data_IF_881998343928
#
_entry.id   IF_881998343928
#
_cell.length_a   1.000
_cell.length_b   1.000
_cell.length_c   1.000
_cell.angle_alpha   90.00
_cell.angle_beta   90.00
_cell.angle_gamma   90.00
#
_symmetry.space_group_name_H-M   'P 1'
#
loop_
_entity.id
_entity.type
_entity.pdbx_description
1 polymer ?
#
# COMPACT_ATOMS: atom_id res chain seq x y z
N UNK A 1 50.37 -10.64 -24.30
CA UNK A 1 48.98 -10.49 -24.65
C UNK A 1 47.66 -9.89 -24.41
N UNK A 2 47.49 -8.95 -25.02
CA UNK A 2 46.77 -7.34 -24.56
C UNK A 2 45.06 -7.84 -24.11
N UNK A 3 44.91 -9.09 -24.24
CA UNK A 3 43.67 -9.60 -23.99
C UNK A 3 43.35 -10.09 -22.66
N UNK A 4 44.35 -10.29 -22.18
CA UNK A 4 44.43 -10.88 -20.31
C UNK A 4 43.04 -9.65 -19.05
N UNK A 5 42.83 -8.43 -19.47
CA UNK A 5 41.94 -7.31 -18.49
C UNK A 5 41.04 -7.41 -19.11
N UNK A 6 39.68 -8.00 -19.29
CA UNK A 6 38.67 -7.77 -19.67
C UNK A 6 37.87 -8.85 -18.42
N UNK A 7 37.55 -7.73 -17.72
CA UNK A 7 36.31 -8.39 -16.54
C UNK A 7 35.08 -8.03 -17.14
N UNK A 8 34.57 -8.96 -18.11
CA UNK A 8 33.10 -8.58 -18.35
C UNK A 8 32.21 -9.07 -16.63
N UNK A 9 32.03 -8.03 -16.12
CA UNK A 9 31.14 -7.78 -15.58
C UNK A 9 29.80 -8.05 -16.08
N UNK A 10 29.39 -9.51 -15.70
CA UNK A 10 27.35 -9.91 -15.93
C UNK A 10 26.72 -8.73 -14.81
N UNK A 11 26.05 -7.75 -15.85
CA UNK A 11 25.16 -7.48 -15.03
C UNK A 11 24.40 -8.74 -14.47
N UNK A 12 24.11 -8.48 -13.30
CA UNK A 12 23.05 -9.30 -12.25
C UNK A 12 21.97 -8.88 -13.28
N UNK A 13 20.99 -9.75 -13.63
CA UNK A 13 19.89 -10.23 -14.50
C UNK A 13 18.70 -9.26 -13.79
N UNK A 14 18.57 -8.03 -13.65
CA UNK A 14 17.53 -7.33 -13.35
C UNK A 14 16.41 -8.10 -12.96
N UNK A 15 16.25 -8.58 -11.71
CA UNK A 15 15.13 -9.40 -11.49
C UNK A 15 13.49 -8.32 -11.61
N UNK A 16 12.76 -8.53 -12.34
CA UNK A 16 11.69 -7.68 -12.59
C UNK A 16 11.18 -8.11 -11.29
N UNK A 17 10.76 -6.76 -10.75
CA UNK A 17 9.33 -6.68 -9.48
C UNK A 17 8.44 -7.55 -9.94
N UNK A 18 8.14 -8.69 -8.99
CA UNK A 18 6.79 -9.60 -9.42
C UNK A 18 5.55 -8.33 -9.18
N UNK A 19 4.65 -8.39 -9.91
CA UNK A 19 3.43 -7.38 -9.71
C UNK A 19 2.23 -8.68 -9.20
N UNK A 20 1.30 -8.36 -8.70
CA UNK A 20 0.23 -9.54 -7.67
C UNK A 20 -0.73 -9.34 -9.39
N UNK A 21 -0.72 -10.27 -9.51
CA UNK A 21 -2.16 -10.48 -10.88
C UNK A 21 -3.56 -10.27 -10.47
N UNK A 22 -4.01 -9.74 -11.67
CA UNK A 22 -5.50 -9.06 -10.94
C UNK A 22 -6.71 -10.06 -10.25
N UNK A 23 -5.93 -11.54 -10.48
CA UNK A 23 -7.10 -12.01 -10.36
C UNK A 23 -6.52 -12.85 -8.44
N UNK A 24 -5.86 -12.44 -8.21
CA UNK A 24 -4.80 -12.78 -6.31
C UNK A 24 -5.24 -11.49 -6.11
N UNK A 25 -5.11 -10.04 -6.82
CA UNK A 25 -5.63 -8.96 -5.82
C UNK A 25 -7.34 -9.03 -5.96
N UNK A 26 -8.09 -9.47 -6.55
CA UNK A 26 -9.79 -9.73 -6.35
C UNK A 26 -9.61 -10.81 -5.65
N UNK A 27 -9.00 -11.81 -5.63
CA UNK A 27 -8.73 -13.14 -4.55
C UNK A 27 -8.82 -12.52 -3.14
N UNK A 28 -7.94 -11.71 -2.49
CA UNK A 28 -7.37 -10.96 -1.59
C UNK A 28 -8.70 -10.43 -1.03
N UNK A 29 -8.93 -9.44 -1.82
CA UNK A 29 -10.65 -8.46 -1.50
C UNK A 29 -11.73 -9.09 -1.35
N UNK A 30 -11.76 -10.18 -1.96
CA UNK A 30 -13.28 -11.18 -1.84
C UNK A 30 -13.08 -11.62 -0.76
N UNK A 31 -12.07 -12.26 -0.21
CA UNK A 31 -11.60 -12.87 1.10
C UNK A 31 -12.19 -12.14 2.27
N UNK A 32 -11.46 -10.85 2.15
CA UNK A 32 -11.58 -9.80 3.22
C UNK A 32 -12.78 -9.39 3.33
N UNK A 33 -13.72 -9.20 1.98
CA UNK A 33 -15.35 -9.02 2.20
C UNK A 33 -16.08 -10.09 2.87
N UNK A 34 -16.40 -11.12 2.18
CA UNK A 34 -16.72 -11.99 2.88
C UNK A 34 -16.43 -12.64 4.04
N UNK A 35 -15.46 -12.11 4.90
CA UNK A 35 -15.13 -12.63 5.79
C UNK A 35 -15.29 -11.42 7.17
N UNK A 36 -16.15 -10.35 6.76
CA UNK A 36 -16.28 -9.38 7.92
C UNK A 36 -16.82 -9.83 9.34
N UNK A 37 -15.62 -9.73 9.84
CA UNK A 37 -15.44 -10.11 11.65
C UNK A 37 -16.12 -9.26 12.34
N UNK A 38 -17.51 -9.53 12.55
CA UNK A 38 -18.23 -9.10 13.50
C UNK A 38 -18.35 -9.53 14.79
N UNK A 39 -17.63 -10.66 15.14
CA UNK A 39 -18.04 -11.39 16.62
C UNK A 39 -17.98 -10.84 17.84
N UNK A 40 -17.16 -9.60 17.54
CA UNK A 40 -16.92 -8.52 18.74
C UNK A 40 -16.61 -7.37 17.95
N UNK A 41 -16.48 -5.96 19.07
CA UNK A 41 -16.05 -4.63 18.37
C UNK A 41 -14.57 -4.55 18.34
N UNK A 42 -13.67 -5.35 19.48
CA UNK A 42 -12.31 -5.35 18.79
C UNK A 42 -11.97 -6.05 17.45
N UNK A 43 -12.64 -7.19 17.58
CA UNK A 43 -12.60 -7.83 16.11
C UNK A 43 -12.65 -7.05 14.44
N UNK A 44 -13.99 -6.30 14.88
CA UNK A 44 -14.71 -5.62 14.17
C UNK A 44 -13.81 -4.30 13.54
N UNK A 45 -12.81 -3.80 14.64
CA UNK A 45 -12.04 -2.67 14.65
C UNK A 45 -10.87 -3.13 13.74
N UNK A 46 -10.38 -4.43 14.25
CA UNK A 46 -9.16 -5.11 13.64
C UNK A 46 -9.37 -5.08 12.01
N UNK A 47 -10.69 -5.68 11.77
CA UNK A 47 -10.87 -5.91 10.40
C UNK A 47 -11.17 -4.74 9.62
N UNK A 48 -11.79 -4.04 10.13
CA UNK A 48 -11.89 -2.47 9.16
C UNK A 48 -10.61 -2.25 9.13
N UNK A 49 -9.74 -2.33 10.16
CA UNK A 49 -8.57 -0.99 9.72
C UNK A 49 -7.64 -2.28 8.53
N UNK A 50 -7.50 -3.57 8.79
CA UNK A 50 -6.77 -4.47 7.71
C UNK A 50 -6.76 -4.04 6.76
N UNK A 51 -8.17 -4.28 6.27
CA UNK A 51 -9.07 -4.30 5.05
C UNK A 51 -8.78 -2.23 4.62
N UNK A 52 -9.23 -1.20 5.41
CA UNK A 52 -8.54 -0.05 4.67
C UNK A 52 -6.89 -0.16 4.35
N UNK A 53 -6.25 -0.17 5.28
CA UNK A 53 -4.48 -0.33 5.05
C UNK A 53 -4.26 -1.41 3.92
N UNK A 54 -5.18 -2.36 3.49
CA UNK A 54 -5.07 -2.72 2.02
C UNK A 54 -5.72 -2.40 0.81
N UNK A 55 -6.88 -1.92 1.20
CA UNK A 55 -7.29 -0.60 0.44
C UNK A 55 -6.70 0.05 -0.11
N UNK A 56 -6.11 1.58 1.26
CA UNK A 56 -4.74 2.25 1.13
C UNK A 56 -3.58 1.97 -0.05
N UNK A 57 -3.49 0.77 0.10
CA UNK A 57 -2.06 0.27 -1.14
C UNK A 57 -2.56 0.00 -2.18
N UNK A 58 -3.50 -0.77 -2.75
CA UNK A 58 -3.78 -0.17 -4.05
C UNK A 58 -4.46 0.98 -4.78
N UNK A 59 -5.25 1.85 -3.73
CA UNK A 59 -5.65 3.36 -4.25
C UNK A 59 -4.43 4.07 -4.23
N UNK A 60 -3.11 3.61 -3.67
CA UNK A 60 -1.96 5.33 -3.49
C UNK A 60 -1.03 4.61 -3.58
N UNK A 61 -0.91 3.22 -3.90
CA UNK A 61 1.03 2.76 -4.32
C UNK A 61 1.62 3.18 -3.17
N UNK A 62 1.23 3.74 -2.17
CA UNK A 62 2.28 3.98 -1.18
C UNK A 62 3.06 3.09 -0.72
N UNK A 63 4.14 3.55 -0.25
CA UNK A 63 5.14 2.39 0.56
C UNK A 63 4.64 2.17 2.02
N UNK A 64 5.15 1.18 2.76
CA UNK A 64 4.69 0.62 3.51
C UNK A 64 5.09 1.39 4.88
N UNK A 65 6.34 1.82 5.12
CA UNK A 65 6.31 3.02 5.57
C UNK A 65 5.72 4.39 5.40
N UNK A 66 5.21 4.52 4.64
CA UNK A 66 4.51 5.66 4.60
C UNK A 66 3.22 5.64 4.82
N UNK A 67 2.65 4.57 4.35
CA UNK A 67 1.25 3.70 5.22
C UNK A 67 0.92 3.67 6.93
N UNK A 68 2.13 3.09 7.49
CA UNK A 68 1.88 3.09 8.70
C UNK A 68 2.48 4.46 9.69
N UNK A 69 2.77 5.63 8.78
CA UNK A 69 3.11 6.87 9.33
C UNK A 69 2.09 7.52 8.70
N UNK A 70 1.17 7.59 8.33
CA UNK A 70 -0.10 8.43 7.79
C UNK A 70 -0.04 9.15 9.17
N UNK A 71 -0.25 10.76 9.20
CA UNK A 71 -1.56 10.89 10.50
C UNK A 71 -2.20 11.88 9.75
N UNK A 72 -3.69 11.57 11.06
CA UNK A 72 -4.57 11.97 10.65
C UNK A 72 -4.61 13.40 9.97
N UNK A 73 -3.92 14.07 10.56
CA UNK A 73 -4.04 15.30 10.02
C UNK A 73 -3.90 15.56 8.28
N UNK A 74 -3.16 14.37 7.91
CA UNK A 74 -2.74 14.49 6.67
C UNK A 74 -4.19 13.36 5.42
N UNK A 75 -5.37 13.29 6.53
CA UNK A 75 -6.43 12.60 5.77
C UNK A 75 -7.39 13.44 6.25
N UNK A 76 -8.02 13.99 4.58
CA UNK A 76 -9.03 14.73 4.24
C UNK A 76 -10.25 13.59 4.31
N UNK A 77 -10.90 13.12 5.09
CA UNK A 77 -12.47 12.25 4.48
C UNK A 77 -13.43 12.74 4.09
N UNK A 78 -13.34 13.72 3.83
CA UNK A 78 -14.84 14.78 3.00
C UNK A 78 -14.29 14.57 1.52
N UNK A 79 -12.52 14.79 1.33
CA UNK A 79 -12.56 14.89 0.05
C UNK A 79 -11.65 14.03 -0.76
N UNK A 80 -11.35 12.83 0.17
CA UNK A 80 -10.42 11.47 -0.11
C UNK A 80 -9.23 12.12 -0.26
N UNK A 81 -8.22 13.49 0.19
CA UNK A 81 -7.55 13.81 -0.16
C UNK A 81 -6.25 13.37 0.99
N UNK A 82 -5.24 12.65 0.68
CA UNK A 82 -4.45 12.28 1.84
C UNK A 82 -2.96 13.03 1.26
N UNK A 83 -1.99 13.38 2.22
CA UNK A 83 -1.01 13.82 2.12
C UNK A 83 0.14 12.58 2.57
N UNK A 84 1.13 11.96 1.88
CA UNK A 84 1.67 11.22 2.21
C UNK A 84 3.24 12.07 2.19
N UNK A 85 3.67 11.57 3.33
CA UNK A 85 4.93 12.34 3.79
C UNK A 85 6.55 11.02 2.99
N UNK A 86 6.91 11.26 2.73
CA UNK A 86 8.20 10.39 1.48
C UNK A 86 9.31 10.77 2.60
N UNK A 87 10.66 9.56 2.01
CA UNK A 87 11.64 9.87 2.72
C UNK A 87 12.49 11.11 2.53
N UNK A 88 12.85 11.55 3.41
CA UNK A 88 14.02 13.27 3.27
C UNK A 88 12.88 14.37 2.87
N UNK A 89 11.31 14.50 3.55
CA UNK A 89 10.93 15.65 3.83
C UNK A 89 9.96 15.89 2.51
N UNK A 90 9.71 14.92 1.49
CA UNK A 90 8.86 15.47 0.27
C UNK A 90 7.81 14.76 0.57
N UNK A 91 7.31 15.46 0.03
CA UNK A 91 5.32 14.76 0.25
C UNK A 91 5.00 14.98 -1.14
N UNK A 92 3.95 14.37 -0.87
CA UNK A 92 2.85 14.31 -2.65
C UNK A 92 1.41 14.27 -1.91
N UNK A 93 0.30 14.82 -2.84
CA UNK A 93 -0.87 14.33 -2.56
C UNK A 93 -1.89 13.18 -3.31
N UNK A 94 -2.45 12.15 -2.90
CA UNK A 94 -3.20 11.43 -3.33
C UNK A 94 -4.67 11.36 -3.17
N UNK A 95 -5.63 11.72 -4.03
CA UNK A 95 -7.22 11.61 -4.53
C UNK A 95 -7.72 10.18 -4.41
N UNK A 96 -7.98 9.64 -3.09
CA UNK A 96 -8.97 8.80 -3.60
C UNK A 96 -10.17 9.20 -4.27
N UNK A 97 -10.33 8.35 -5.13
CA UNK A 97 -11.46 8.91 -5.72
C UNK A 97 -12.91 7.62 -5.82
N UNK A 98 -12.53 6.13 -5.28
CA UNK A 98 -13.45 5.41 -5.29
C UNK A 98 -14.18 5.92 -3.68
N UNK A 99 -15.13 5.69 -4.13
CA UNK A 99 -16.17 5.89 -2.77
C UNK A 99 -16.45 5.01 -1.92
N UNK A 100 -16.26 3.70 -2.36
CA UNK A 100 -16.28 3.12 -1.56
C UNK A 100 -15.29 2.44 -0.36
N UNK A 101 -14.01 2.45 -1.34
CA UNK A 101 -12.57 2.99 -0.54
C UNK A 101 -12.99 4.64 0.54
N UNK A 102 -13.31 5.47 0.16
CA UNK A 102 -13.75 6.39 1.23
C UNK A 102 -14.49 6.26 1.83
N UNK A 103 -15.25 5.69 2.24
CA UNK A 103 -16.84 4.90 2.69
C UNK A 103 -16.05 3.95 3.79
N UNK A 104 -15.34 3.13 3.40
CA UNK A 104 -14.45 2.57 4.19
C UNK A 104 -13.79 3.14 5.56
N UNK A 105 -12.75 4.12 4.46
CA UNK A 105 -12.38 5.06 6.02
C UNK A 105 -12.96 5.79 6.81
N UNK A 106 -13.78 6.21 6.35
CA UNK A 106 -14.60 7.00 7.35
C UNK A 106 -15.14 6.09 8.10
N UNK A 107 -15.80 5.23 7.81
CA UNK A 107 -16.02 4.19 8.89
C UNK A 107 -14.78 3.41 10.14
N UNK A 108 -14.25 3.39 9.45
CA UNK A 108 -12.77 2.79 10.32
C UNK A 108 -12.16 4.37 11.37
N UNK A 109 -11.95 5.07 10.36
CA UNK A 109 -11.94 6.43 11.35
C UNK A 109 -13.14 6.54 12.42
N UNK A 110 -14.19 6.80 12.39
CA UNK A 110 -15.24 6.65 12.86
C UNK A 110 -15.25 5.64 14.50
N UNK A 111 -14.67 4.32 14.04
CA UNK A 111 -14.68 3.45 14.98
C UNK A 111 -13.93 3.11 16.11
N UNK A 112 -12.79 3.99 15.45
CA UNK A 112 -11.72 4.17 15.99
C UNK A 112 -11.43 5.84 16.47
N UNK A 113 -11.69 6.51 16.50
CA UNK A 113 -11.39 7.89 16.83
C UNK A 113 -10.85 8.38 17.48
N UNK A 114 -11.38 7.83 19.08
CA UNK A 114 -10.40 8.13 19.82
C UNK A 114 -9.03 8.03 19.82
N UNK A 115 -8.77 6.54 19.74
CA UNK A 115 -7.16 5.94 20.05
C UNK A 115 -6.52 7.05 18.84
N UNK A 116 -6.76 7.37 17.67
CA UNK A 116 -6.60 8.25 16.27
C UNK A 116 -6.07 9.25 16.95
N UNK A 117 -7.34 9.63 17.11
CA UNK A 117 -6.80 11.28 18.46
C UNK A 117 -5.63 11.42 19.44
N UNK A 118 -5.81 10.74 19.89
CA UNK A 118 -4.71 9.92 21.11
C UNK A 118 -2.95 10.03 20.47
N UNK A 119 -3.51 9.16 19.66
CA UNK A 119 -1.86 8.68 18.68
C UNK A 119 -1.31 9.70 17.87
N UNK A 120 -2.43 10.84 17.19
CA UNK A 120 -2.04 11.28 15.93
C UNK A 120 -2.03 10.65 14.57
N UNK A 121 -1.88 9.18 14.72
CA UNK A 121 -1.60 8.14 13.75
C UNK A 121 -3.19 8.08 12.91
N UNK A 122 -3.17 7.73 12.13
CA UNK A 122 -3.94 7.11 10.91
C UNK A 122 -4.66 5.98 11.03
N UNK A 123 -3.60 4.94 11.26
CA UNK A 123 -3.55 3.72 11.14
C UNK A 123 -3.30 3.42 13.01
N UNK A 124 -4.05 2.95 12.82
CA UNK A 124 -3.91 2.16 15.11
C UNK A 124 -4.09 1.04 15.04
N UNK A 125 -3.45 0.15 16.19
CA UNK A 125 -3.45 -1.32 16.20
C UNK A 125 -4.14 -1.35 17.37
N UNK A 126 -4.69 -2.49 18.28
CA UNK A 126 -5.24 -2.63 18.96
C UNK A 126 -5.37 -1.90 20.21
N UNK A 127 -4.07 -1.60 20.47
CA UNK A 127 -3.79 -0.95 21.56
C UNK A 127 -3.81 0.75 21.44
N UNK A 128 -4.14 1.04 20.48
CA UNK A 128 -4.17 2.87 19.50
C UNK A 128 -2.64 3.76 19.90
N UNK A 129 -1.92 2.13 19.94
CA UNK A 129 -0.90 3.17 18.92
C UNK A 129 -0.77 2.93 17.68
N UNK A 130 0.81 3.56 17.00
CA UNK A 130 0.90 3.43 15.07
C UNK A 130 0.79 1.77 14.69
N UNK A 131 0.39 1.54 14.05
CA UNK A 131 0.43 0.40 13.27
C UNK A 131 1.29 0.26 12.70
N UNK A 132 2.03 -0.98 13.23
CA UNK A 132 3.84 -0.30 12.99
C UNK A 132 4.16 -1.33 11.26
N UNK A 133 4.80 -1.17 10.20
CA UNK A 133 5.34 -1.59 9.35
C UNK A 133 5.86 -2.96 9.42
N UNK A 134 5.65 -3.20 10.57
CA UNK A 134 6.15 -5.15 10.48
C UNK A 134 4.72 -5.81 11.14
N UNK A 135 3.96 -5.13 11.80
CA UNK A 135 2.35 -5.88 12.02
C UNK A 135 1.77 -5.80 10.46
N UNK A 136 2.12 -4.28 9.56
CA UNK A 136 0.92 -4.69 8.51
C UNK A 136 1.84 -5.69 7.36
N UNK A 137 2.92 -5.89 7.60
CA UNK A 137 3.80 -7.38 6.91
C UNK A 137 3.03 -8.49 7.05
N UNK A 138 2.81 -8.58 8.69
CA UNK A 138 2.56 -9.62 9.41
C UNK A 138 0.79 -10.00 8.73
N UNK A 139 0.09 -8.97 8.72
CA UNK A 139 -1.10 -9.01 8.86
C UNK A 139 -1.54 -9.24 7.20
N UNK A 140 -0.77 -8.72 6.10
CA UNK A 140 -0.51 -9.36 4.89
C UNK A 140 -0.39 -10.64 4.55
N UNK A 141 0.34 -11.56 5.32
CA UNK A 141 0.91 -12.81 5.07
C UNK A 141 -0.14 -13.52 5.83
N UNK A 142 -0.62 -13.79 6.70
CA UNK A 142 -2.08 -13.80 7.21
C UNK A 142 -3.27 -14.21 6.26
N UNK A 143 -3.55 -12.46 5.33
CA UNK A 143 -4.61 -12.67 5.16
C UNK A 143 -4.48 -13.38 3.57
N UNK A 144 -3.24 -13.21 2.63
CA UNK A 144 -2.62 -13.71 1.72
C UNK A 144 -2.63 -15.28 1.95
N UNK A 145 -2.25 -16.17 2.76
CA UNK A 145 -2.30 -17.30 3.41
C UNK A 145 -3.93 -17.72 3.29
N UNK A 146 -4.67 -17.45 4.34
CA UNK A 146 -6.22 -17.50 4.13
C UNK A 146 -7.10 -17.23 3.06
N UNK A 147 -6.70 -16.22 2.45
CA UNK A 147 -7.44 -16.05 0.67
C UNK A 147 -6.98 -16.97 -0.30
N UNK A 148 -6.07 -18.15 0.50
CA UNK A 148 -5.35 -19.54 -0.59
C UNK A 148 -4.64 -19.00 -1.88
N UNK A 149 -3.54 -18.06 -1.51
CA UNK A 149 -2.89 -17.12 -2.32
C UNK A 149 -1.55 -18.10 -1.70
N UNK A 150 -0.57 -18.87 -2.72
CA UNK A 150 0.40 -19.36 -2.67
C UNK A 150 1.80 -18.40 -2.56
N UNK A 151 1.63 -17.50 -3.91
CA UNK A 151 2.61 -16.71 -3.76
C UNK A 151 2.64 -15.65 -2.31
N UNK A 152 3.86 -15.44 -1.86
CA UNK A 152 4.41 -14.02 -0.87
C UNK A 152 3.91 -13.13 -1.37
N UNK A 153 2.86 -12.54 -1.04
CA UNK A 153 2.52 -10.54 -1.39
C UNK A 153 3.27 -9.84 0.23
N UNK A 154 3.90 -8.77 -0.58
CA UNK A 154 4.64 -8.10 0.28
C UNK A 154 4.24 -6.67 -0.50
N UNK A 155 4.21 -5.86 0.95
CA UNK A 155 4.00 -4.16 0.38
C UNK A 155 4.25 -3.69 -0.71
N UNK A 156 5.75 -4.22 -0.97
CA UNK A 156 6.33 -3.74 -2.77
C UNK A 156 4.85 -4.16 -3.85
N UNK A 157 5.29 -5.14 -3.89
CA UNK A 157 4.17 -5.58 -5.09
C UNK A 157 2.87 -5.04 -5.28
N UNK A 158 2.41 -4.28 -3.92
CA UNK A 158 1.09 -3.70 -4.35
C UNK A 158 1.65 -2.75 -5.28
N UNK A 159 2.55 -1.82 -4.57
CA UNK A 159 3.23 -0.89 -5.66
C UNK A 159 3.96 -1.16 -6.79
N UNK A 160 4.19 -1.90 -7.04
CA UNK A 160 4.54 -2.23 -8.23
C UNK A 160 3.31 -3.09 -9.10
N UNK A 161 2.64 -3.39 -8.73
CA UNK A 161 1.08 -3.70 -9.13
C UNK A 161 0.46 -2.19 -9.60
N UNK A 162 0.50 -1.18 -8.90
CA UNK A 162 -0.51 -0.17 -9.15
C UNK A 162 0.32 0.40 -10.20
N UNK A 163 1.86 1.13 -10.11
CA UNK A 163 2.25 1.86 -11.36
C UNK A 163 2.19 0.87 -12.42
N UNK A 164 2.25 -0.60 -12.65
CA UNK A 164 2.36 -1.34 -13.69
C UNK A 164 0.65 -0.95 -14.38
N UNK A 165 -0.21 -1.00 -13.31
CA UNK A 165 -1.73 -1.45 -13.91
C UNK A 165 -2.42 -0.01 -14.21
N UNK A 166 -1.90 1.22 -13.81
CA UNK A 166 -1.74 2.72 -14.34
C UNK A 166 -1.42 3.05 -15.28
N UNK A 167 -0.48 2.15 -16.17
CA UNK A 167 0.49 2.59 -17.26
C UNK A 167 -0.16 1.69 -18.16
N UNK A 168 -0.41 0.41 -18.34
CA UNK A 168 -1.38 -0.65 -18.80
C UNK A 168 -2.95 0.13 -19.27
N UNK A 169 -3.53 1.24 -18.24
CA UNK A 169 -4.50 2.23 -18.42
C UNK A 169 -3.99 3.15 -19.44
N UNK A 170 -2.92 3.25 -19.62
CA UNK A 170 -2.74 4.25 -20.91
C UNK A 170 -2.32 5.63 -19.92
N UNK A 171 -2.14 5.97 -18.15
CA UNK A 171 -1.68 6.51 -17.57
C UNK A 171 -0.21 6.80 -17.87
N UNK A 172 0.26 8.18 -18.33
CA UNK A 172 1.77 8.64 -18.48
C UNK A 172 2.75 8.24 -17.55
N UNK A 173 4.22 7.95 -17.97
CA UNK A 173 5.26 7.32 -16.88
C UNK A 173 5.09 8.66 -16.13
N UNK A 174 4.98 9.44 -16.14
CA UNK A 174 5.83 10.90 -15.69
C UNK A 174 4.72 11.09 -14.68
N UNK A 175 3.31 11.25 -14.68
CA UNK A 175 2.10 11.00 -13.80
C UNK A 175 2.25 9.71 -12.78
N UNK A 176 2.92 8.79 -13.13
CA UNK A 176 2.89 7.38 -12.08
C UNK A 176 4.22 7.62 -11.67
N UNK A 177 5.10 8.70 -11.94
CA UNK A 177 6.47 9.30 -11.05
C UNK A 177 5.95 9.45 -9.78
N UNK A 178 4.77 10.38 -10.86
CA UNK A 178 4.77 11.73 -9.48
C UNK A 178 3.83 11.22 -8.49
N UNK A 179 3.00 11.02 -8.76
CA UNK A 179 2.09 9.91 -8.08
C UNK A 179 3.01 8.79 -6.70
N UNK A 180 3.94 8.08 -7.50
CA UNK A 180 4.72 7.48 -6.13
C UNK A 180 5.46 8.23 -5.52
N UNK A 181 5.90 9.59 -6.06
CA UNK A 181 7.27 10.03 -5.75
C UNK A 181 8.12 9.83 -5.54
N UNK A 182 8.70 9.02 -6.96
CA UNK A 182 9.95 8.62 -7.23
C UNK A 182 11.03 9.80 -7.38
N UNK A 183 12.32 9.94 -7.26
CA UNK A 183 13.30 10.56 -6.93
C UNK A 183 14.03 10.41 -8.72
N UNK A 184 13.62 9.57 -9.09
CA UNK A 184 14.46 9.06 -10.72
C UNK A 184 13.80 8.15 -11.98
N UNK A 185 13.90 8.79 -12.43
CA UNK A 185 13.11 8.09 -13.88
C UNK A 185 13.68 6.49 -14.10
N UNK A 186 14.67 6.11 -13.59
CA UNK A 186 14.95 4.64 -13.80
C UNK A 186 14.16 3.83 -12.84
N UNK A 187 13.82 4.46 -12.19
CA UNK A 187 13.14 3.55 -10.73
C UNK A 187 11.43 3.19 -11.45
N UNK A 188 10.93 4.28 -12.43
CA UNK A 188 9.54 3.77 -12.87
C UNK A 188 9.98 3.39 -14.36
N UNK A 189 10.78 3.48 -15.14
CA UNK A 189 11.41 2.56 -16.49
C UNK A 189 11.24 1.03 -16.10
N UNK A 190 11.48 0.82 -15.14
CA UNK A 190 11.57 -0.95 -14.50
C UNK A 190 9.88 -1.37 -14.98
N UNK A 191 9.01 -0.65 -15.43
CA UNK A 191 7.37 -1.11 -15.09
C UNK A 191 7.08 -1.20 -16.89
N UNK A 192 7.74 -0.67 -17.59
CA UNK A 192 7.85 -0.52 -19.43
C UNK A 192 8.61 -1.98 -19.66
#
# INVERSE_FOLDING_TARGET
NPFRKIKVRFKEAVILPRIIPREEIERLLNYMYKNENRNSERAYKCWLRDTAVIETFFATGARVYEVSNIRADNVNLNTGLIRIMGKGGKERYIQIAADEVLELLRRYYSMNMGAIRKSGFFFVNSRGARYTEQSIRMMLKRYTRLAGIERNITPHMFRHSFATYLIEEGVDVSCVQQILGHSSIKTTQIYI
#
